data_IF_213944993992
#
_entry.id   IF_213944993992
#
_cell.length_a   1.000
_cell.length_b   1.000
_cell.length_c   1.000
_cell.angle_alpha   90.00
_cell.angle_beta   90.00
_cell.angle_gamma   90.00
#
_symmetry.space_group_name_H-M   'P 1'
#
loop_
_entity.id
_entity.type
_entity.pdbx_description
1 polymer ?
#
# COMPACT_ATOMS: atom_id res chain seq x y z
N UNK A 1 -4.80 32.97 12.18
CA UNK A 1 -4.61 31.77 11.09
C UNK A 1 -4.76 30.21 11.84
N UNK A 2 -5.72 29.93 12.46
CA UNK A 2 -5.99 28.70 12.80
C UNK A 2 -7.19 28.26 12.98
N UNK A 3 -8.45 28.56 12.73
CA UNK A 3 -9.93 27.92 11.96
C UNK A 3 -9.98 27.53 10.80
N UNK A 4 -9.41 28.00 10.14
CA UNK A 4 -9.63 27.37 8.63
C UNK A 4 -8.73 26.34 8.56
N UNK A 5 -7.97 26.16 9.00
CA UNK A 5 -6.69 24.36 9.10
C UNK A 5 -7.85 23.59 9.74
N UNK A 6 -8.84 24.22 10.82
CA UNK A 6 -9.83 23.07 11.85
C UNK A 6 -11.13 22.20 10.85
N UNK A 7 -11.67 23.74 9.83
CA UNK A 7 -12.53 23.46 9.88
C UNK A 7 -12.25 22.34 8.00
N UNK A 8 -11.06 22.67 7.65
CA UNK A 8 -10.68 21.71 6.72
C UNK A 8 -10.66 20.53 7.11
N UNK A 9 -10.08 19.82 8.20
CA UNK A 9 -9.59 18.82 8.70
C UNK A 9 -11.03 18.29 9.30
N UNK A 10 -12.26 18.86 9.38
CA UNK A 10 -13.33 18.24 10.20
C UNK A 10 -14.13 18.20 8.05
N UNK A 11 -14.20 19.17 7.41
CA UNK A 11 -14.73 18.89 5.96
C UNK A 11 -14.18 17.59 5.36
N UNK A 12 -12.70 17.42 5.17
CA UNK A 12 -12.47 16.30 5.11
C UNK A 12 -12.47 15.11 5.11
N UNK A 13 -13.31 14.96 6.65
CA UNK A 13 -13.60 13.50 7.15
C UNK A 13 -15.32 13.30 7.07
N UNK A 14 -15.86 14.20 6.49
CA UNK A 14 -17.15 14.19 5.98
C UNK A 14 -17.06 13.72 4.38
N UNK A 15 -16.35 13.54 3.69
CA UNK A 15 -16.01 12.73 2.48
C UNK A 15 -15.72 11.42 2.48
N UNK A 16 -16.65 9.69 1.79
CA UNK A 16 -16.07 8.77 2.45
C UNK A 16 -14.61 9.04 1.17
N UNK A 17 -13.48 9.13 2.01
CA UNK A 17 -12.01 8.71 1.82
C UNK A 17 -11.61 7.66 2.06
N UNK A 18 -11.54 6.57 1.13
CA UNK A 18 -10.90 5.96 0.71
C UNK A 18 -9.53 6.62 0.43
N UNK A 19 -9.10 6.86 0.59
CA UNK A 19 -7.43 7.35 1.03
C UNK A 19 -6.49 6.40 0.99
N UNK A 20 -6.73 5.76 -0.45
CA UNK A 20 -5.77 4.39 -1.13
C UNK A 20 -4.60 5.48 -0.95
N UNK A 21 -2.98 5.25 -0.35
CA UNK A 21 -2.31 5.64 -0.33
C UNK A 21 -1.02 4.71 -0.66
N UNK A 22 -0.30 4.99 -1.48
CA UNK A 22 0.53 3.84 -1.77
C UNK A 22 2.07 3.70 -2.31
N UNK A 23 3.31 3.54 -2.06
CA UNK A 23 4.07 3.49 -2.35
C UNK A 23 5.25 3.56 -3.52
N UNK A 24 6.16 3.30 -3.53
CA UNK A 24 6.90 3.03 -4.98
C UNK A 24 6.67 1.49 -5.14
N UNK A 25 6.67 0.81 -6.48
CA UNK A 25 6.97 -0.27 -6.74
C UNK A 25 8.15 -0.89 -6.79
N UNK A 26 8.84 -2.13 -5.85
CA UNK A 26 9.90 -2.59 -6.08
C UNK A 26 9.52 -3.69 -6.73
N UNK A 27 10.67 -4.00 -7.69
CA UNK A 27 10.84 -5.04 -8.99
C UNK A 27 11.91 -6.02 -7.63
N UNK A 28 11.60 -7.39 -8.10
CA UNK A 28 11.95 -8.54 -7.41
C UNK A 28 13.65 -8.85 -8.39
N UNK A 29 14.40 -9.64 -8.08
CA UNK A 29 15.36 -9.84 -8.98
C UNK A 29 15.55 -10.30 -10.69
N UNK A 30 14.38 -10.37 -10.71
CA UNK A 30 14.23 -10.84 -11.75
C UNK A 30 12.87 -9.76 -13.21
N UNK A 31 12.65 -8.71 -12.55
CA UNK A 31 12.40 -7.52 -13.19
C UNK A 31 10.66 -8.42 -13.46
N UNK A 32 9.69 -9.61 -13.28
CA UNK A 32 9.16 -10.36 -14.01
C UNK A 32 7.83 -9.53 -12.84
N UNK A 33 8.47 -9.16 -11.30
CA UNK A 33 7.18 -9.51 -10.09
C UNK A 33 8.08 -7.92 -9.23
N UNK A 34 6.50 -7.48 -9.11
CA UNK A 34 6.90 -5.85 -8.36
C UNK A 34 6.11 -6.19 -7.03
N UNK A 35 6.53 -5.33 -6.08
CA UNK A 35 5.87 -5.20 -4.65
C UNK A 35 5.62 -3.77 -4.55
N UNK A 36 4.50 -3.41 -3.92
CA UNK A 36 4.33 -2.16 -3.62
C UNK A 36 3.33 -1.95 -2.20
N UNK A 37 3.62 -1.01 -1.00
CA UNK A 37 2.83 -1.12 0.29
C UNK A 37 2.26 -0.14 -0.29
N UNK A 38 0.76 -0.47 -0.07
CA UNK A 38 -0.89 -0.01 0.19
C UNK A 38 -1.43 0.30 1.68
N UNK A 39 -1.97 1.36 1.58
CA UNK A 39 -2.44 1.63 3.15
C UNK A 39 -3.87 2.49 2.97
N UNK A 40 -5.40 1.93 3.38
CA UNK A 40 -6.25 2.38 3.34
C UNK A 40 -6.69 3.06 4.80
N UNK A 41 -7.38 3.88 4.84
CA UNK A 41 -7.84 4.80 6.16
C UNK A 41 -9.41 3.62 5.99
N UNK A 42 -9.58 3.60 7.37
CA UNK A 42 -11.07 2.87 7.82
C UNK A 42 -12.24 4.31 7.73
N UNK A 43 -13.23 3.91 8.18
CA UNK A 43 -14.14 4.74 8.81
C UNK A 43 -13.90 5.33 10.24
N UNK A 44 -13.02 4.38 10.39
CA UNK A 44 -12.43 4.85 12.30
C UNK A 44 -11.56 5.65 12.71
N UNK A 45 -10.96 5.55 11.31
CA UNK A 45 -9.38 6.72 11.14
C UNK A 45 -8.16 5.97 11.44
N UNK A 46 -8.35 4.10 11.63
CA UNK A 46 -7.58 3.07 11.37
C UNK A 46 -6.91 3.09 9.79
N UNK A 47 -5.91 2.40 10.21
CA UNK A 47 -5.00 2.37 8.53
C UNK A 47 -4.35 0.95 8.62
N UNK A 48 -5.84 0.28 7.54
CA UNK A 48 -5.33 -1.05 7.03
C UNK A 48 -4.47 -0.92 5.34
N UNK A 49 -3.31 -2.24 6.17
CA UNK A 49 -2.05 -1.81 5.57
C UNK A 49 -2.21 -3.36 4.31
N UNK A 50 -2.03 -3.34 3.30
CA UNK A 50 -1.73 -4.34 2.46
C UNK A 50 -0.42 -3.87 1.57
N UNK A 51 -0.21 -5.43 0.73
CA UNK A 51 0.73 -5.63 -0.22
C UNK A 51 0.40 -5.78 -1.24
N UNK A 52 0.29 -5.05 -2.56
CA UNK A 52 0.09 -5.59 -3.79
C UNK A 52 1.48 -6.28 -4.11
N UNK A 53 1.16 -6.79 -5.35
CA UNK A 53 2.02 -7.43 -6.76
C UNK A 53 1.54 -7.06 -7.88
N UNK A 54 2.29 -6.89 -8.80
CA UNK A 54 2.15 -6.94 -10.64
C UNK A 54 3.42 -7.51 -10.79
N UNK A 55 2.85 -8.65 -11.61
CA UNK A 55 3.28 -9.72 -12.86
C UNK A 55 3.24 -8.75 -13.84
N UNK A 56 4.57 -8.80 -14.60
CA UNK A 56 4.24 -8.91 -15.87
C UNK A 56 6.18 -7.46 -16.11
N UNK A 57 6.77 -7.46 -17.03
CA UNK A 57 7.88 -6.95 -18.38
C UNK A 57 7.30 -4.78 -18.25
N UNK A 58 5.91 -4.37 -18.49
CA UNK A 58 6.02 -4.31 -19.22
C UNK A 58 4.33 -3.52 -19.20
N UNK A 59 4.02 -1.78 -19.19
CA UNK A 59 2.58 -1.79 -18.84
C UNK A 59 1.80 -2.55 -19.29
N UNK A 60 1.81 -2.84 -20.58
CA UNK A 60 0.71 -3.68 -21.31
C UNK A 60 0.26 -5.21 -20.49
N UNK A 61 1.55 -5.32 -19.93
CA UNK A 61 1.45 -6.89 -19.95
C UNK A 61 1.17 -7.15 -18.15
N UNK A 62 1.00 -5.73 -17.45
CA UNK A 62 0.96 -5.79 -15.86
C UNK A 62 -0.75 -6.42 -15.63
N UNK A 63 -0.34 -7.25 -14.65
CA UNK A 63 -1.27 -8.47 -13.40
C UNK A 63 -1.16 -7.71 -12.73
N UNK A 64 -2.54 -7.04 -12.08
CA UNK A 64 -2.56 -6.95 -10.40
C UNK A 64 -2.58 -8.16 -9.36
N UNK A 65 -2.59 -7.66 -8.61
CA UNK A 65 -3.00 -8.56 -7.37
C UNK A 65 -2.58 -7.99 -5.64
N UNK A 66 -3.49 -8.57 -4.92
CA UNK A 66 -3.00 -8.52 -3.45
C UNK A 66 -2.34 -9.69 -2.94
N UNK A 67 -1.19 -9.51 -2.38
CA UNK A 67 -0.16 -10.66 -1.86
C UNK A 67 -0.91 -10.90 -0.40
N UNK A 68 -0.98 -9.85 0.27
CA UNK A 68 -0.59 -9.77 1.80
C UNK A 68 -1.63 -8.82 2.60
N UNK A 69 -2.19 -9.41 3.44
CA UNK A 69 -3.12 -8.43 4.47
C UNK A 69 -1.55 -8.22 5.67
N UNK A 70 -1.29 -6.88 5.93
CA UNK A 70 -0.57 -6.59 7.36
C UNK A 70 -1.41 -6.67 8.24
N UNK A 71 -2.29 -6.07 8.17
CA UNK A 71 -3.28 -5.83 9.79
C UNK A 71 -3.57 -4.26 9.27
N UNK A 72 -4.12 -4.11 10.79
CA UNK A 72 -4.66 -2.55 10.73
C UNK A 72 -4.02 -1.74 11.94
N UNK A 73 -3.48 -0.79 11.47
CA UNK A 73 -2.71 0.56 12.87
C UNK A 73 -3.29 1.45 12.87
N UNK A 74 -2.36 2.15 13.99
CA UNK A 74 -3.41 3.46 14.18
C UNK A 74 -2.84 4.84 13.88
N UNK A 75 -1.72 4.52 13.23
CA UNK A 75 -0.68 5.82 12.47
C UNK A 75 -0.54 5.17 10.95
N UNK A 76 -0.99 6.13 10.06
CA UNK A 76 -0.39 6.37 9.12
C UNK A 76 1.02 5.83 8.67
N UNK A 77 2.13 6.20 9.21
CA UNK A 77 3.65 6.61 8.99
C UNK A 77 3.68 5.06 9.62
N UNK A 78 3.36 4.30 10.89
CA UNK A 78 3.62 3.03 10.85
C UNK A 78 2.64 2.10 10.26
N UNK A 79 1.57 2.41 9.91
CA UNK A 79 1.26 1.17 8.26
C UNK A 79 2.26 1.09 7.36
N UNK A 80 2.30 2.44 6.80
CA UNK A 80 3.11 2.67 5.63
C UNK A 80 4.63 2.08 6.18
N UNK A 81 5.50 2.20 7.02
CA UNK A 81 6.31 1.76 7.15
C UNK A 81 6.34 0.00 7.22
N UNK A 82 5.48 -0.61 8.21
CA UNK A 82 5.64 -1.99 8.06
C UNK A 82 4.62 -2.72 6.41
N UNK A 83 3.98 -2.24 6.10
CA UNK A 83 3.68 -2.47 4.55
C UNK A 83 5.14 -2.31 3.56
N UNK A 84 5.46 -1.45 3.71
CA UNK A 84 6.76 -0.66 2.59
C UNK A 84 8.21 -2.23 3.12
N UNK A 85 8.12 -2.43 4.46
CA UNK A 85 9.27 -3.29 4.98
C UNK A 85 8.94 -4.80 4.44
N UNK A 86 7.71 -4.91 4.67
CA UNK A 86 6.99 -6.40 4.16
C UNK A 86 6.94 -6.52 2.34
N UNK A 87 6.95 -5.43 1.87
CA UNK A 87 6.89 -5.26 0.45
C UNK A 87 8.68 -5.68 0.04
N UNK A 88 9.49 -5.31 0.77
CA UNK A 88 11.14 -4.90 0.32
C UNK A 88 11.27 -6.43 0.77
N UNK A 89 10.98 -7.63 1.68
CA UNK A 89 10.97 -8.66 1.98
C UNK A 89 10.63 -9.20 0.66
N UNK A 90 9.10 -9.63 0.61
CA UNK A 90 8.69 -10.28 -0.25
C UNK A 90 10.11 -9.80 -1.89
N UNK A 91 10.11 -8.69 -2.29
CA UNK A 91 11.32 -8.33 -3.51
C UNK A 91 12.30 -8.89 -3.44
N UNK A 92 13.09 -8.92 -2.10
CA UNK A 92 14.19 -9.97 -1.77
C UNK A 92 14.49 -11.27 -2.39
N UNK A 93 12.56 -12.02 -1.69
CA UNK A 93 12.66 -13.19 -2.12
C UNK A 93 13.15 -13.62 -3.71
N UNK A 94 14.56 -14.34 -3.35
CA UNK A 94 15.26 -14.68 -5.43
C UNK A 94 14.00 -15.31 -6.32
N UNK A 95 12.98 -16.22 -5.75
CA UNK A 95 12.65 -17.12 -6.26
C UNK A 95 11.08 -17.33 -5.87
N UNK A 96 10.90 -16.47 -4.95
CA UNK A 96 9.21 -15.86 -4.87
C UNK A 96 8.07 -16.12 -5.77
N UNK A 97 7.42 -17.42 -5.94
CA UNK A 97 6.10 -17.78 -6.32
C UNK A 97 5.85 -17.10 -7.34
N UNK A 98 5.95 -17.64 -8.87
CA UNK A 98 4.51 -18.42 -9.50
C UNK A 98 4.33 -19.71 -8.94
N UNK A 99 2.80 -19.29 -7.72
CA UNK A 99 2.51 -20.72 -7.93
C UNK A 99 1.05 -20.28 -8.82
N UNK A 100 0.67 -21.28 -10.00
CA UNK A 100 0.23 -20.97 -11.14
C UNK A 100 -1.35 -20.73 -10.12
#
# INVERSE_FOLDING_TARGET
>A
MRLITVLSRALYRLLPHDTCTSGDWIANHTGYLSFRAEVREDENGRFHTLVCKRTGYTVLTFSYGKVMDCGTYNTFRHAMSVAHHQACQLAHLRYAWDIA
#
